data_IF_332621195307
#
_entry.id   IF_332621195307
#
_cell.length_a   1.000
_cell.length_b   1.000
_cell.length_c   1.000
_cell.angle_alpha   90.00
_cell.angle_beta   90.00
_cell.angle_gamma   90.00
#
_symmetry.space_group_name_H-M   'P 1'
#
loop_
_entity.id
_entity.type
_entity.pdbx_description
1 polymer ?
#
# COMPACT_ATOMS: atom_id res chain seq x y z
N UNK A 1 -17.74 1.51 77.18
CA UNK A 1 -18.65 1.14 75.93
C UNK A 1 -17.72 2.35 75.31
N UNK A 2 -16.69 1.75 74.34
CA UNK A 2 -16.24 2.71 73.29
C UNK A 2 -16.54 2.47 72.25
N UNK A 3 -16.86 3.45 71.24
CA UNK A 3 -17.30 3.34 69.68
C UNK A 3 -16.38 3.68 68.89
N UNK A 4 -15.37 2.99 68.18
CA UNK A 4 -14.47 2.90 67.46
C UNK A 4 -15.17 4.07 66.14
N UNK A 5 -15.10 4.73 65.55
CA UNK A 5 -15.27 5.63 64.43
C UNK A 5 -13.85 4.95 63.41
N UNK A 6 -14.46 3.99 62.34
CA UNK A 6 -13.65 3.92 61.39
C UNK A 6 -13.41 5.15 60.26
N UNK A 7 -12.56 5.81 60.24
CA UNK A 7 -13.12 6.96 58.58
C UNK A 7 -12.84 6.09 57.51
N UNK A 8 -12.99 5.55 56.48
CA UNK A 8 -13.07 5.54 55.03
C UNK A 8 -12.59 6.61 54.54
N UNK A 9 -11.00 6.94 54.01
CA UNK A 9 -10.71 7.89 53.19
C UNK A 9 -10.69 7.27 51.76
N UNK A 10 -11.95 7.53 51.30
CA UNK A 10 -11.62 7.51 49.74
C UNK A 10 -10.52 8.14 48.65
N UNK A 11 -9.92 7.78 48.90
CA UNK A 11 -8.93 8.13 47.63
C UNK A 11 -9.20 7.79 46.23
N UNK A 12 -9.82 9.04 45.67
CA UNK A 12 -10.32 8.97 44.07
C UNK A 12 -9.02 9.29 43.23
N UNK A 13 -8.61 7.90 42.68
CA UNK A 13 -7.42 7.63 41.65
C UNK A 13 -8.02 8.33 40.03
N UNK A 14 -7.98 9.10 40.42
CA UNK A 14 -8.19 10.01 38.23
C UNK A 14 -6.89 9.18 37.17
N UNK A 15 -7.17 8.22 36.66
CA UNK A 15 -6.72 8.07 35.77
C UNK A 15 -6.99 8.92 35.06
N UNK A 16 -5.74 9.51 34.58
CA UNK A 16 -5.31 10.47 33.08
C UNK A 16 -5.35 9.35 32.08
N UNK A 17 -6.62 9.34 30.99
CA UNK A 17 -6.30 8.47 29.82
C UNK A 17 -5.64 9.83 29.19
N UNK A 18 -4.37 9.44 28.59
CA UNK A 18 -3.49 10.01 27.48
C UNK A 18 -3.99 9.67 26.41
N UNK A 19 -5.43 10.41 25.94
CA UNK A 19 -5.55 10.32 24.36
C UNK A 19 -4.29 10.89 23.33
N UNK A 20 -3.93 9.40 23.23
CA UNK A 20 -2.65 9.48 22.00
C UNK A 20 -3.62 10.07 20.47
N UNK A 21 -3.79 10.87 20.14
CA UNK A 21 -3.87 11.40 18.65
C UNK A 21 -3.16 10.95 17.90
N UNK A 22 -3.43 9.30 17.15
CA UNK A 22 -3.31 8.74 16.08
C UNK A 22 -3.04 10.05 14.85
N UNK A 23 -1.61 10.04 14.54
CA UNK A 23 -1.61 10.97 13.19
C UNK A 23 -2.88 10.57 12.21
N UNK A 24 -3.58 11.94 12.05
CA UNK A 24 -4.55 11.77 10.82
C UNK A 24 -3.55 11.57 9.67
N UNK A 25 -3.87 10.50 9.01
CA UNK A 25 -3.46 9.65 7.73
C UNK A 25 -3.11 10.87 6.52
N UNK A 26 -2.32 11.06 6.33
CA UNK A 26 -1.61 12.55 5.14
C UNK A 26 -2.83 11.95 3.52
N UNK A 27 -3.12 13.51 3.77
CA UNK A 27 -4.14 13.11 2.37
C UNK A 27 -3.50 13.52 0.78
N UNK A 28 -4.17 12.77 0.19
CA UNK A 28 -3.88 12.57 -1.12
C UNK A 28 -3.86 14.27 -1.94
N UNK A 29 -2.99 15.13 -2.65
CA UNK A 29 -2.73 16.14 -3.68
C UNK A 29 -2.76 15.56 -5.10
N UNK A 30 -3.03 14.54 -5.16
CA UNK A 30 -3.04 14.01 -6.57
C UNK A 30 -2.10 14.13 -7.45
N UNK A 31 -2.35 13.31 -8.84
CA UNK A 31 -1.29 13.04 -9.68
C UNK A 31 -0.94 14.13 -10.36
N UNK A 32 -1.91 15.37 -10.67
CA UNK A 32 -1.12 16.88 -11.29
C UNK A 32 -0.29 17.46 -10.33
N UNK A 33 -0.06 17.19 -9.17
CA UNK A 33 1.05 17.62 -8.69
C UNK A 33 2.07 17.36 -8.77
N UNK A 34 1.90 15.72 -8.80
CA UNK A 34 3.44 15.04 -8.90
C UNK A 34 4.33 15.43 -10.56
N UNK A 35 3.38 15.29 -11.42
CA UNK A 35 3.48 15.79 -12.86
C UNK A 35 4.16 17.30 -12.86
N UNK A 36 4.12 17.98 -12.21
CA UNK A 36 5.43 19.17 -12.06
C UNK A 36 6.47 19.07 -12.49
N UNK A 37 6.84 18.05 -11.48
CA UNK A 37 8.32 17.11 -11.96
C UNK A 37 8.58 15.99 -12.51
N UNK A 38 7.41 15.27 -12.55
CA UNK A 38 7.46 13.67 -12.95
C UNK A 38 6.81 13.36 -13.81
N UNK A 39 7.13 14.42 -15.49
CA UNK A 39 6.07 14.13 -16.26
C UNK A 39 6.58 12.96 -17.00
N UNK A 40 7.73 11.62 -16.73
CA UNK A 40 7.90 11.42 -17.43
C UNK A 40 7.32 9.79 -17.05
N UNK A 41 6.69 9.78 -15.19
CA UNK A 41 6.20 8.74 -14.53
C UNK A 41 4.94 9.03 -14.88
N UNK A 42 4.44 10.21 -14.70
CA UNK A 42 2.97 10.49 -15.28
C UNK A 42 2.32 9.87 -16.72
N UNK A 43 3.96 10.27 -17.72
CA UNK A 43 3.12 9.68 -19.22
C UNK A 43 3.14 8.30 -19.03
N UNK A 44 3.68 7.42 -18.28
CA UNK A 44 3.59 6.26 -18.32
C UNK A 44 1.98 5.82 -17.28
N UNK A 45 1.87 6.19 -16.14
CA UNK A 45 0.63 5.53 -15.49
C UNK A 45 -0.90 6.05 -16.31
N UNK A 46 -0.51 7.11 -17.06
CA UNK A 46 -1.90 7.00 -18.36
C UNK A 46 -1.48 6.10 -18.87
N UNK A 47 -0.74 5.12 -19.27
CA UNK A 47 -0.96 4.15 -19.99
C UNK A 47 -1.97 2.90 -18.97
N UNK A 48 -1.96 2.88 -18.36
CA UNK A 48 -2.30 1.95 -16.89
C UNK A 48 -3.65 1.96 -16.60
N UNK A 49 -3.81 0.62 -16.75
CA UNK A 49 -5.70 0.04 -16.24
C UNK A 49 -5.73 1.02 -15.34
N UNK A 50 -4.67 1.11 -14.05
CA UNK A 50 -4.93 2.05 -12.54
C UNK A 50 -5.62 3.37 -13.01
N UNK A 51 -5.36 4.21 -14.08
CA UNK A 51 -5.56 5.26 -14.54
C UNK A 51 -7.13 5.12 -15.31
N UNK A 52 -6.92 4.40 -16.42
CA UNK A 52 -7.99 3.96 -17.26
C UNK A 52 -9.17 3.69 -16.11
N UNK A 53 -9.25 3.54 -14.97
CA UNK A 53 -10.03 2.69 -13.95
C UNK A 53 -11.05 3.73 -13.69
N UNK A 54 -10.73 5.25 -13.41
CA UNK A 54 -11.79 6.50 -13.21
C UNK A 54 -12.59 6.59 -14.05
N UNK A 55 -12.29 5.91 -15.70
CA UNK A 55 -13.53 6.27 -16.20
C UNK A 55 -13.76 4.97 -16.72
N UNK A 56 -13.46 3.68 -16.29
CA UNK A 56 -13.40 2.19 -16.84
C UNK A 56 -14.52 1.88 -16.12
N UNK A 57 -13.89 1.61 -14.59
CA UNK A 57 -14.54 0.61 -13.60
C UNK A 57 -16.16 0.82 -13.39
N UNK A 58 -16.63 1.95 -13.61
CA UNK A 58 -17.96 2.04 -13.55
C UNK A 58 -19.17 1.18 -14.60
N UNK A 59 -18.51 0.99 -16.00
CA UNK A 59 -18.74 0.45 -16.82
C UNK A 59 -18.48 -1.00 -17.02
N UNK A 60 -17.92 -1.88 -16.08
CA UNK A 60 -17.71 -3.02 -15.70
C UNK A 60 -19.35 -3.38 -15.34
N UNK A 61 -20.33 -4.76 -16.19
CA UNK A 61 -21.63 -5.10 -16.00
C UNK A 61 -22.02 -5.38 -14.92
N UNK A 62 -21.22 -5.47 -14.36
CA UNK A 62 -21.77 -6.13 -12.41
C UNK A 62 -21.76 -4.62 -11.62
N UNK A 63 -21.10 -3.64 -12.48
CA UNK A 63 -20.99 -2.46 -11.52
C UNK A 63 -21.94 -1.56 -10.84
N UNK A 64 -23.80 -1.59 -11.07
CA UNK A 64 -24.84 -1.74 -10.35
C UNK A 64 -24.99 -2.15 -9.73
N UNK A 65 -24.88 -3.54 -9.63
CA UNK A 65 -25.17 -4.68 -8.51
C UNK A 65 -23.69 -4.58 -7.35
N UNK A 66 -22.57 -4.77 -7.56
CA UNK A 66 -21.68 -4.58 -6.65
C UNK A 66 -22.10 -2.97 -6.09
N UNK A 67 -22.56 -2.18 -7.03
CA UNK A 67 -22.35 -0.85 -5.70
C UNK A 67 -23.38 -0.67 -4.98
N UNK A 68 -24.45 -1.62 -5.51
CA UNK A 68 -25.95 -1.46 -4.60
C UNK A 68 -25.67 -2.43 -3.50
N UNK A 69 -25.04 -3.55 -3.51
CA UNK A 69 -24.65 -4.49 -2.44
C UNK A 69 -23.89 -3.60 -1.44
N UNK A 70 -22.94 -2.98 -1.48
CA UNK A 70 -22.16 -1.64 -0.61
C UNK A 70 -23.11 -1.05 0.37
N UNK A 71 -24.61 -0.95 0.02
CA UNK A 71 -25.55 -0.83 0.57
C UNK A 71 -25.57 0.92 0.68
N UNK A 72 -24.96 2.03 -0.09
CA UNK A 72 -24.92 3.01 -0.37
C UNK A 72 -25.90 3.59 -1.66
N UNK A 73 -25.99 2.32 -2.36
CA UNK A 73 -26.96 2.82 -3.89
C UNK A 73 -26.09 4.03 -4.64
N UNK A 74 -24.89 4.63 -4.36
CA UNK A 74 -24.62 5.10 -4.82
C UNK A 74 -23.75 5.19 -6.10
N UNK A 75 -23.10 6.25 -7.16
CA UNK A 75 -22.38 5.40 -8.19
C UNK A 75 -20.68 5.50 -7.58
N UNK A 76 -20.07 4.66 -8.32
CA UNK A 76 -18.91 4.31 -7.13
C UNK A 76 -17.93 5.63 -7.38
N UNK A 77 -17.40 6.07 -8.22
CA UNK A 77 -16.83 7.81 -7.69
C UNK A 77 -17.89 8.71 -6.23
N UNK A 78 -19.19 7.98 -5.94
CA UNK A 78 -19.43 9.09 -4.38
C UNK A 78 -19.56 8.09 -3.38
N UNK A 79 -19.17 6.92 -3.84
CA UNK A 79 -19.49 5.36 -2.81
C UNK A 79 -17.79 5.71 -2.36
N UNK A 80 -17.32 5.64 -0.74
CA UNK A 80 -16.53 5.72 0.01
C UNK A 80 -16.15 4.62 0.08
N UNK A 81 -16.89 3.26 0.17
CA UNK A 81 -16.28 1.83 -0.01
C UNK A 81 -15.73 1.27 -1.58
N UNK A 82 -16.05 2.04 -2.59
CA UNK A 82 -15.41 1.99 -4.14
C UNK A 82 -14.27 2.79 -3.83
N UNK A 83 -14.23 3.82 -3.25
CA UNK A 83 -13.13 4.68 -3.75
C UNK A 83 -12.18 4.67 -3.06
N UNK A 84 -12.20 3.41 -1.63
CA UNK A 84 -10.98 3.20 -1.02
C UNK A 84 -10.18 2.53 -1.64
N UNK A 85 -10.37 1.78 -3.06
CA UNK A 85 -9.09 1.17 -3.88
C UNK A 85 -9.19 1.82 -5.29
N UNK A 86 -10.42 2.27 -5.84
CA UNK A 86 -10.71 2.18 -7.08
C UNK A 86 -10.39 3.75 -7.25
N UNK A 87 -9.96 4.61 -6.59
CA UNK A 87 -10.05 6.40 -6.74
C UNK A 87 -9.07 6.48 -6.16
N UNK A 88 -8.31 7.67 -6.35
CA UNK A 88 -7.51 8.56 -5.82
C UNK A 88 -8.16 9.71 -5.35
N UNK A 89 -9.04 10.09 -3.87
CA UNK A 89 -9.97 11.20 -3.46
C UNK A 89 -9.02 12.07 -2.98
N UNK A 90 -9.82 13.10 -3.39
CA UNK A 90 -8.84 14.36 -2.75
C UNK A 90 -10.10 15.63 -2.40
N UNK A 91 -10.38 15.76 -1.43
CA UNK A 91 -11.04 16.75 -0.61
C UNK A 91 -12.69 15.61 -0.19
N UNK A 92 -12.61 14.11 0.13
CA UNK A 92 -13.58 13.54 -0.03
C UNK A 92 -14.69 13.19 -1.31
N UNK A 93 -14.16 13.66 -2.07
CA UNK A 93 -13.98 13.61 -3.88
C UNK A 93 -13.28 12.46 -4.75
N UNK A 94 -13.88 11.85 -5.66
CA UNK A 94 -12.84 10.83 -6.48
C UNK A 94 -12.05 11.82 -7.42
N UNK A 95 -11.25 12.03 -7.37
CA UNK A 95 -10.53 12.79 -8.82
C UNK A 95 -9.30 12.10 -9.79
N UNK A 96 -8.97 10.90 -9.65
CA UNK A 96 -8.21 10.36 -10.66
C UNK A 96 -8.57 8.81 -10.24
N UNK A 97 -8.03 7.81 -11.06
CA UNK A 97 -7.97 6.38 -10.70
C UNK A 97 -6.71 5.87 -9.65
N UNK A 98 -6.68 5.27 -8.93
CA UNK A 98 -5.43 4.80 -8.32
C UNK A 98 -4.04 5.46 -9.33
N UNK A 99 -3.62 6.32 -8.04
CA UNK A 99 -2.27 7.14 -9.07
C UNK A 99 -0.87 6.88 -8.04
N UNK A 100 -0.53 7.71 -8.35
CA UNK A 100 1.46 7.81 -7.65
C UNK A 100 1.17 7.70 -6.17
N UNK A 101 0.47 7.94 -5.28
CA UNK A 101 0.00 8.05 -3.81
C UNK A 101 -0.89 7.25 -2.97
N UNK A 102 -1.47 6.06 -4.32
CA UNK A 102 -1.88 4.76 -4.06
C UNK A 102 -0.86 4.17 -3.39
N UNK A 103 0.78 4.23 -4.09
CA UNK A 103 1.89 3.33 -3.92
C UNK A 103 2.94 4.34 -3.14
N UNK A 104 3.03 5.53 -2.98
CA UNK A 104 4.06 6.23 -2.94
C UNK A 104 3.41 7.22 -1.31
N UNK A 105 2.46 6.78 -0.68
CA UNK A 105 2.28 7.25 0.34
C UNK A 105 1.35 8.93 -0.03
N UNK A 106 0.02 9.32 0.91
CA UNK A 106 -0.32 10.62 0.43
C UNK A 106 0.12 11.64 0.84
N UNK A 107 0.23 12.66 -0.11
CA UNK A 107 1.66 13.51 -0.07
C UNK A 107 1.53 15.29 0.76
N UNK A 108 0.47 14.99 1.36
CA UNK A 108 0.15 16.49 2.05
C UNK A 108 1.48 17.07 2.78
N UNK A 109 1.95 15.64 3.52
CA UNK A 109 3.07 16.09 4.73
C UNK A 109 4.37 16.38 4.24
N UNK A 110 4.80 15.27 3.17
CA UNK A 110 5.78 14.79 2.58
C UNK A 110 6.53 15.71 1.71
N UNK A 111 5.31 16.33 0.59
CA UNK A 111 5.71 16.31 -0.47
C UNK A 111 6.54 17.91 -0.83
N UNK A 112 6.80 18.76 0.07
CA UNK A 112 7.20 19.74 0.18
C UNK A 112 8.99 19.92 0.94
N UNK A 113 8.58 18.97 2.00
CA UNK A 113 9.90 18.32 2.16
C UNK A 113 10.75 17.74 1.09
N UNK A 114 10.32 17.13 0.06
CA UNK A 114 10.78 16.26 -0.76
C UNK A 114 10.93 17.34 -1.95
N UNK A 115 10.61 18.19 -2.00
CA UNK A 115 10.96 19.44 -3.19
C UNK A 115 11.72 20.32 -2.62
N UNK A 116 12.32 20.18 -1.16
CA UNK A 116 13.79 21.16 -0.81
C UNK A 116 14.21 20.48 -1.50
N UNK A 117 15.39 21.00 -2.56
CA UNK A 117 16.60 20.62 -2.48
C UNK A 117 17.93 21.49 -2.13
N UNK A 118 17.55 22.68 -1.10
CA UNK A 118 18.40 23.44 -1.03
C UNK A 118 18.91 24.90 -1.40
N UNK A 119 18.68 25.90 -0.54
CA UNK A 119 18.84 26.77 -1.19
C UNK A 119 19.73 27.00 -2.34
N UNK A 120 19.46 28.09 -3.18
CA UNK A 120 20.22 27.68 -4.79
C UNK A 120 20.43 26.50 -5.29
N UNK A 121 19.93 25.70 -5.05
CA UNK A 121 20.07 24.42 -5.82
C UNK A 121 18.76 24.59 -6.80
N UNK A 122 18.93 24.32 -8.09
CA UNK A 122 18.11 24.64 -9.31
C UNK A 122 17.54 23.01 -9.89
N UNK A 123 18.54 22.23 -9.65
CA UNK A 123 18.30 20.64 -9.69
C UNK A 123 18.63 19.60 -8.98
N UNK A 124 17.60 18.23 -9.04
CA UNK A 124 18.36 17.17 -8.27
C UNK A 124 19.42 16.09 -8.96
N UNK A 125 19.97 17.01 -10.00
CA UNK A 125 21.43 16.72 -10.43
C UNK A 125 22.41 17.25 -9.63
N UNK A 126 22.52 18.61 -8.86
CA UNK A 126 23.14 19.12 -8.48
C UNK A 126 22.94 19.50 -6.81
N UNK A 127 22.06 18.58 -6.58
CA UNK A 127 21.81 18.62 -5.27
C UNK A 127 22.99 17.99 -4.10
N UNK A 128 23.57 18.38 -2.97
CA UNK A 128 24.84 18.03 -2.27
C UNK A 128 24.35 16.12 -1.95
N UNK A 129 25.18 15.54 -1.72
CA UNK A 129 24.65 14.20 -1.15
C UNK A 129 23.92 13.98 0.16
N UNK A 130 24.70 14.25 1.03
CA UNK A 130 24.49 14.50 2.11
C UNK A 130 22.62 15.17 2.37
N UNK A 131 22.41 16.45 1.99
CA UNK A 131 20.99 17.25 2.02
C UNK A 131 20.20 16.23 1.40
N UNK A 132 20.87 15.55 -0.04
CA UNK A 132 19.76 14.61 -0.73
C UNK A 132 19.12 13.20 0.59
N UNK A 133 20.23 12.59 0.88
CA UNK A 133 20.03 11.88 2.32
C UNK A 133 19.20 12.06 3.31
N UNK A 134 19.53 13.39 3.74
CA UNK A 134 18.34 13.93 4.81
C UNK A 134 17.26 14.35 4.83
N UNK A 135 16.79 14.68 3.19
CA UNK A 135 15.86 15.58 2.77
C UNK A 135 15.07 13.99 2.26
N UNK A 136 15.45 12.92 1.83
CA UNK A 136 14.21 11.67 1.53
C UNK A 136 14.48 11.23 2.82
N UNK A 137 15.20 10.66 3.68
CA UNK A 137 14.82 10.61 5.44
C UNK A 137 13.98 11.01 5.80
N UNK A 138 13.81 12.29 5.86
CA UNK A 138 12.97 13.75 6.20
C UNK A 138 10.98 13.29 5.87
N UNK A 139 11.29 12.93 4.30
CA UNK A 139 9.89 12.58 3.76
C UNK A 139 9.79 11.24 4.26
N UNK A 140 10.29 10.72 4.27
CA UNK A 140 10.00 9.17 4.23
C UNK A 140 9.80 8.95 5.89
N UNK A 141 9.92 9.84 7.18
CA UNK A 141 9.65 9.99 8.25
C UNK A 141 7.94 10.76 8.03
N UNK A 142 7.92 11.76 7.25
CA UNK A 142 6.45 12.24 7.21
C UNK A 142 5.59 11.80 6.07
N UNK A 143 5.69 10.25 6.15
CA UNK A 143 4.90 9.41 5.40
C UNK A 143 5.03 9.00 3.84
N UNK A 144 6.29 9.39 3.21
CA UNK A 144 6.64 9.19 1.63
C UNK A 144 7.49 7.38 1.50
N UNK A 145 6.70 6.76 0.93
CA UNK A 145 6.96 5.71 0.43
C UNK A 145 8.11 5.82 -0.61
N UNK A 146 9.62 5.75 -1.01
CA UNK A 146 10.48 6.23 -1.57
C UNK A 146 10.09 4.72 -2.36
N UNK A 147 11.03 4.75 -3.81
CA UNK A 147 10.83 3.43 -4.75
C UNK A 147 11.49 2.27 -4.30
N UNK A 148 13.10 3.19 -3.46
CA UNK A 148 13.69 1.63 -2.73
C UNK A 148 12.61 0.65 -1.58
N UNK A 149 11.19 1.08 -1.49
CA UNK A 149 10.76 0.93 0.03
C UNK A 149 9.57 0.04 -0.44
N UNK A 150 10.52 -1.28 -1.39
CA UNK A 150 9.59 -2.26 -2.60
C UNK A 150 8.45 -2.81 -1.57
N UNK A 151 9.09 -3.07 -0.10
CA UNK A 151 8.41 -3.46 0.49
C UNK A 151 6.91 -2.87 0.83
N UNK A 152 6.89 -1.55 1.35
CA UNK A 152 5.99 -0.89 1.67
C UNK A 152 5.13 -0.23 0.67
N UNK A 153 5.59 -0.36 -0.94
CA UNK A 153 4.65 0.18 -2.27
C UNK A 153 4.06 -1.86 -2.23
N UNK A 154 4.67 -2.47 -1.91
CA UNK A 154 4.21 -3.84 -2.38
C UNK A 154 2.74 -4.61 -1.12
N UNK A 155 3.18 -3.63 0.27
CA UNK A 155 2.01 -3.47 1.13
C UNK A 155 0.49 -3.17 0.51
N UNK A 156 0.87 -1.85 0.22
CA UNK A 156 0.00 -0.98 -0.50
C UNK A 156 -0.84 -1.51 -1.76
N UNK A 157 -0.41 -2.53 -2.56
CA UNK A 157 -0.72 -3.45 -3.89
C UNK A 157 -1.88 -4.03 -3.03
N UNK A 158 -1.27 -4.94 -2.09
CA UNK A 158 -1.99 -6.21 -1.63
C UNK A 158 -3.04 -5.56 -0.83
N UNK A 159 -2.64 -4.93 0.11
CA UNK A 159 -3.78 -3.89 0.89
C UNK A 159 -5.63 -3.36 0.05
N UNK A 160 -5.36 -3.04 -1.18
CA UNK A 160 -6.24 -2.92 -2.57
C UNK A 160 -6.70 -4.58 -3.13
N UNK A 161 -5.83 -5.16 -3.32
CA UNK A 161 -5.62 -6.22 -4.62
C UNK A 161 -5.98 -7.79 -3.28
N UNK A 162 -6.46 -7.70 -2.18
CA UNK A 162 -6.81 -8.54 -0.83
C UNK A 162 -8.05 -8.19 -0.72
N UNK A 163 -8.12 -6.80 -1.27
CA UNK A 163 -9.74 -6.34 -0.27
C UNK A 163 -9.68 -5.75 0.86
N UNK A 164 -7.88 -5.96 1.49
CA UNK A 164 -8.17 -6.28 3.31
C UNK A 164 -8.73 -4.19 3.29
N UNK A 165 -8.18 -2.98 2.73
CA UNK A 165 -8.97 -2.02 3.07
C UNK A 165 -10.55 -1.74 3.10
N UNK A 166 -11.34 -2.65 3.51
CA UNK A 166 -12.66 -3.13 3.57
C UNK A 166 -12.92 -4.18 4.99
N UNK A 167 -13.85 -4.16 5.14
CA UNK A 167 -14.60 -5.13 6.06
C UNK A 167 -14.67 -6.11 4.94
N UNK A 168 -14.32 -7.68 5.80
CA UNK A 168 -14.30 -8.64 5.70
C UNK A 168 -15.55 -9.59 4.96
N UNK A 169 -16.70 -9.29 5.72
CA UNK A 169 -17.96 -8.94 5.32
C UNK A 169 -18.84 -8.54 4.27
N UNK A 170 -17.60 -7.12 4.33
CA UNK A 170 -18.55 -6.16 3.09
C UNK A 170 -18.10 -6.67 1.55
N UNK A 171 -16.72 -7.28 1.77
CA UNK A 171 -15.47 -7.56 1.07
C UNK A 171 -16.88 -9.02 0.04
N UNK A 172 -17.15 -10.08 1.11
CA UNK A 172 -17.65 -10.90 0.81
C UNK A 172 -18.84 -10.59 0.31
N UNK A 173 -19.74 -9.64 0.42
CA UNK A 173 -21.21 -9.13 -0.15
C UNK A 173 -20.69 -8.55 -2.12
N UNK A 174 -19.33 -7.64 -2.05
CA UNK A 174 -19.35 -6.98 -3.28
C UNK A 174 -18.85 -8.32 -4.32
N UNK A 175 -17.83 -9.22 -3.68
CA UNK A 175 -17.87 -10.42 -4.48
C UNK A 175 -18.76 -11.20 -4.46
N UNK A 176 -19.78 -11.72 -3.76
CA UNK A 176 -21.36 -12.14 -4.35
C UNK A 176 -22.13 -11.32 -5.31
N UNK A 177 -22.12 -9.91 -5.34
CA UNK A 177 -22.66 -9.26 -6.33
C UNK A 177 -21.72 -8.88 -7.70
N UNK A 178 -20.85 -10.01 -7.89
CA UNK A 178 -19.88 -10.12 -8.97
C UNK A 178 -18.34 -9.44 -9.32
N UNK A 179 -18.03 -8.50 -7.98
CA UNK A 179 -16.90 -7.89 -7.60
C UNK A 179 -15.52 -9.08 -8.18
N UNK A 180 -14.85 -9.01 -9.48
CA UNK A 180 -13.61 -9.78 -8.91
C UNK A 180 -12.72 -9.63 -8.25
N UNK A 181 -12.76 -11.15 -7.77
CA UNK A 181 -11.14 -11.01 -6.96
C UNK A 181 -10.44 -12.09 -7.64
N UNK A 182 -9.01 -11.78 -8.07
CA UNK A 182 -7.88 -12.17 -8.73
C UNK A 182 -6.96 -12.67 -7.72
N UNK A 183 -6.82 -14.03 -7.42
CA UNK A 183 -5.49 -14.60 -7.08
C UNK A 183 -4.25 -14.11 -7.82
N UNK A 184 -4.22 -13.78 -9.14
CA UNK A 184 -3.38 -13.76 -10.03
C UNK A 184 -2.21 -12.44 -9.93
N UNK A 185 -2.46 -11.76 -9.61
CA UNK A 185 -1.79 -10.36 -8.85
C UNK A 185 -0.51 -10.25 -8.72
N UNK A 186 0.21 -10.20 -9.47
CA UNK A 186 2.11 -9.92 -9.02
C UNK A 186 3.01 -8.92 -9.25
N UNK A 187 3.34 -8.85 -8.32
CA UNK A 187 4.15 -7.79 -8.36
C UNK A 187 5.01 -6.92 -9.25
N UNK A 188 5.84 -7.78 -10.18
CA UNK A 188 6.78 -7.69 -10.98
C UNK A 188 5.91 -7.60 -12.52
N UNK A 189 4.89 -8.54 -13.07
CA UNK A 189 4.31 -7.76 -13.71
C UNK A 189 3.47 -6.75 -13.80
N UNK A 190 3.32 -6.07 -12.91
CA UNK A 190 2.17 -4.90 -13.00
C UNK A 190 3.51 -3.90 -13.15
N UNK A 191 4.57 -4.01 -11.69
CA UNK A 191 5.02 -2.49 -11.89
C UNK A 191 6.14 -2.90 -12.76
N UNK A 192 6.75 -4.04 -13.72
CA UNK A 192 7.94 -3.91 -14.50
C UNK A 192 7.39 -3.91 -16.01
N UNK A 193 6.38 -4.63 -16.22
CA UNK A 193 5.42 -4.48 -17.17
C UNK A 193 4.31 -3.47 -17.88
N UNK A 194 3.60 -3.33 -16.90
CA UNK A 194 2.98 -1.76 -17.38
C UNK A 194 3.22 -0.60 -16.69
N UNK A 195 3.44 -0.42 -15.44
CA UNK A 195 3.65 0.69 -15.40
C UNK A 195 5.38 1.18 -14.56
N UNK A 196 6.12 0.28 -15.35
CA UNK A 196 7.18 0.58 -14.94
C UNK A 196 7.75 2.09 -15.45
N UNK A 197 8.78 3.01 -14.49
CA UNK A 197 8.92 4.31 -14.83
C UNK A 197 9.82 4.52 -13.70
N UNK A 198 11.27 4.11 -13.98
CA UNK A 198 12.44 4.18 -13.71
C UNK A 198 13.35 5.12 -14.21
N UNK A 199 13.01 6.29 -14.06
CA UNK A 199 13.81 7.44 -14.70
C UNK A 199 14.74 8.08 -13.81
N UNK A 200 16.09 7.69 -13.87
CA UNK A 200 16.66 8.61 -13.00
C UNK A 200 18.32 8.38 -13.14
N UNK A 201 19.15 9.30 -12.53
CA UNK A 201 20.36 8.92 -13.18
C UNK A 201 20.88 7.74 -13.23
N UNK A 202 21.87 7.73 -14.12
CA UNK A 202 22.81 8.77 -14.93
C UNK A 202 21.81 9.15 -16.09
N UNK A 203 20.83 8.55 -16.71
CA UNK A 203 20.11 8.93 -17.82
C UNK A 203 18.74 8.79 -17.62
N UNK A 204 18.04 9.81 -17.00
CA UNK A 204 16.66 10.50 -16.84
C UNK A 204 15.52 10.53 -18.07
N UNK A 205 16.20 10.30 -19.28
CA UNK A 205 15.51 10.33 -20.38
C UNK A 205 15.27 8.58 -20.73
N UNK A 206 15.69 7.55 -20.14
CA UNK A 206 15.24 5.91 -20.32
C UNK A 206 14.44 5.61 -19.06
N UNK A 207 13.85 5.24 -19.90
CA UNK A 207 13.14 4.23 -18.69
C UNK A 207 13.77 2.67 -18.10
N UNK A 208 14.60 2.14 -17.26
CA UNK A 208 15.71 1.46 -17.05
C UNK A 208 14.87 0.15 -17.11
N UNK A 209 15.23 -0.83 -17.02
CA UNK A 209 14.98 -2.42 -16.80
C UNK A 209 15.95 -2.85 -15.48
N UNK A 210 14.82 -3.82 -14.75
CA UNK A 210 15.64 -4.17 -14.10
C UNK A 210 16.55 -5.35 -14.34
N UNK A 211 17.82 -5.68 -13.80
CA UNK A 211 18.32 -6.73 -14.30
C UNK A 211 17.59 -7.66 -13.51
N UNK A 212 18.42 -8.91 -13.73
CA UNK A 212 17.39 -10.79 -13.16
C UNK A 212 17.28 -11.05 -11.40
N UNK A 213 18.75 -10.32 -10.75
CA UNK A 213 18.37 -10.10 -9.60
C UNK A 213 17.32 -9.51 -8.70
N UNK A 214 17.70 -8.07 -9.00
CA UNK A 214 16.23 -7.00 -8.96
C UNK A 214 14.67 -7.43 -9.19
N UNK A 215 14.85 -8.36 -10.24
CA UNK A 215 13.23 -8.60 -10.69
C UNK A 215 12.97 -9.91 -9.72
N UNK A 216 13.63 -10.76 -9.51
CA UNK A 216 13.58 -11.99 -8.54
C UNK A 216 13.75 -11.67 -6.65
N UNK A 217 14.23 -10.49 -6.80
CA UNK A 217 13.80 -9.81 -5.34
C UNK A 217 12.53 -9.36 -5.09
N UNK A 218 12.69 -7.98 -6.27
CA UNK A 218 11.01 -7.78 -6.50
C UNK A 218 9.89 -9.07 -6.35
N UNK A 219 9.84 -9.90 -6.74
CA UNK A 219 9.12 -10.92 -7.25
C UNK A 219 9.06 -12.24 -5.89
N UNK A 220 9.82 -11.51 -4.83
CA UNK A 220 10.41 -12.64 -3.81
C UNK A 220 9.63 -11.46 -2.92
N UNK A 221 9.66 -10.22 -2.73
CA UNK A 221 8.97 -9.14 -2.03
C UNK A 221 7.47 -9.03 -2.10
N UNK A 222 7.01 -9.33 -3.35
CA UNK A 222 5.85 -9.06 -3.47
C UNK A 222 4.92 -10.54 -3.12
N UNK A 223 5.54 -11.89 -2.92
CA UNK A 223 5.06 -13.08 -2.01
C UNK A 223 4.95 -13.01 -0.82
N UNK A 224 6.42 -11.87 -0.35
CA UNK A 224 6.56 -11.96 0.99
C UNK A 224 4.89 -10.81 1.93
N UNK A 225 4.58 -10.08 0.83
CA UNK A 225 3.51 -8.85 1.00
C UNK A 225 2.12 -9.58 1.39
N UNK A 226 2.58 -10.10 -0.02
CA UNK A 226 0.78 -11.00 -0.51
C UNK A 226 0.42 -12.28 0.22
N UNK A 227 1.91 -12.97 0.86
CA UNK A 227 1.28 -14.10 2.22
C UNK A 227 0.90 -13.47 3.51
N UNK A 228 1.59 -12.00 3.65
CA UNK A 228 0.76 -11.52 4.98
C UNK A 228 -0.24 -11.27 5.28
N UNK A 229 -0.88 -10.54 3.76
CA UNK A 229 -2.21 -9.82 3.57
C UNK A 229 -3.06 -11.11 3.75
N UNK A 230 -2.72 -11.95 2.32
CA UNK A 230 -3.61 -13.20 2.20
C UNK A 230 -3.90 -13.90 3.39
N UNK A 231 -3.83 -14.29 3.87
CA UNK A 231 -3.19 -14.92 6.20
C UNK A 231 -4.11 -13.64 6.74
N UNK A 232 -4.00 -12.70 6.80
CA UNK A 232 -4.76 -11.91 7.63
C UNK A 232 -6.39 -11.73 7.17
N UNK A 233 -6.75 -11.92 5.86
CA UNK A 233 -8.22 -11.87 5.32
C UNK A 233 -8.41 -13.30 5.88
N UNK A 234 -7.59 -14.33 5.59
CA UNK A 234 -8.04 -15.82 6.13
C UNK A 234 -8.74 -15.73 7.81
N UNK A 235 -8.09 -14.61 8.36
CA UNK A 235 -8.19 -15.14 9.93
C UNK A 235 -9.72 -14.86 9.98
N UNK A 236 -10.47 -13.97 9.23
CA UNK A 236 -12.25 -13.60 9.66
C UNK A 236 -12.58 -14.04 8.08
N UNK A 237 -12.61 -14.37 7.56
CA UNK A 237 -13.35 -14.65 5.96
C UNK A 237 -14.43 -15.75 5.59
N UNK A 238 -15.21 -15.08 5.84
CA UNK A 238 -16.78 -16.56 5.79
C UNK A 238 -16.84 -16.60 4.38
N UNK A 239 -16.93 -15.97 3.59
CA UNK A 239 -17.49 -16.18 1.84
C UNK A 239 -16.47 -16.90 1.39
N UNK A 240 -17.29 -18.28 1.09
CA UNK A 240 -16.36 -19.25 0.18
C UNK A 240 -15.30 -18.16 -0.90
N UNK A 241 -15.81 -18.12 -1.67
CA UNK A 241 -15.21 -17.33 -2.83
C UNK A 241 -13.54 -16.86 -2.37
N UNK A 242 -13.89 -15.74 -1.55
CA UNK A 242 -13.06 -14.71 -1.36
C UNK A 242 -11.65 -15.57 -0.50
N UNK A 243 -12.00 -16.80 0.68
CA UNK A 243 -11.84 -17.48 1.12
C UNK A 243 -10.54 -18.49 -0.08
N UNK A 244 -10.96 -18.87 -1.18
CA UNK A 244 -10.61 -19.92 -2.07
C UNK A 244 -9.33 -19.06 -2.83
N UNK A 245 -9.83 -17.93 -3.30
CA UNK A 245 -8.50 -16.70 -3.68
C UNK A 245 -7.63 -16.63 -2.63
N UNK A 246 -7.83 -16.30 -1.18
CA UNK A 246 -6.91 -16.34 -0.65
C UNK A 246 -5.33 -17.21 -0.27
N UNK A 247 -6.18 -18.38 0.02
CA UNK A 247 -6.14 -20.38 0.20
C UNK A 247 -5.31 -19.93 -0.91
N UNK A 248 -5.57 -19.98 -2.32
CA UNK A 248 -4.77 -19.73 -3.06
C UNK A 248 -3.48 -18.95 -3.56
N UNK A 249 -3.65 -17.68 -2.90
CA UNK A 249 -2.68 -16.65 -2.57
C UNK A 249 -1.77 -17.00 -2.06
N UNK A 250 -2.26 -17.43 -0.97
CA UNK A 250 -1.20 -17.86 0.52
C UNK A 250 -0.62 -19.68 -0.68
N UNK A 251 -1.09 -20.06 -0.61
CA UNK A 251 -0.07 -20.88 -1.28
C UNK A 251 0.74 -20.59 -2.42
N UNK A 252 0.37 -20.23 -3.27
CA UNK A 252 1.67 -19.50 -4.76
C UNK A 252 2.56 -18.54 -3.87
N UNK A 253 2.43 -17.75 -2.85
CA UNK A 253 3.63 -17.23 -2.25
C UNK A 253 4.38 -17.97 -1.45
N UNK A 254 3.70 -19.28 -0.50
CA UNK A 254 4.66 -20.50 0.24
C UNK A 254 6.16 -20.88 -0.52
N UNK A 255 5.15 -21.46 -1.95
CA UNK A 255 6.15 -22.07 -3.03
C UNK A 255 7.07 -20.90 -3.40
N UNK A 256 6.65 -20.09 -3.58
CA UNK A 256 7.61 -19.03 -4.12
C UNK A 256 9.04 -18.32 -2.92
N UNK A 257 9.03 -18.16 -1.74
CA UNK A 257 8.91 -18.06 -0.72
C UNK A 257 9.88 -19.15 -0.29
N UNK A 258 9.31 -20.45 -0.36
CA UNK A 258 9.90 -21.98 -0.04
C UNK A 258 11.32 -22.36 -1.15
N UNK A 259 11.06 -21.98 -2.69
CA UNK A 259 12.49 -21.88 -3.05
C UNK A 259 13.81 -21.21 -2.82
N UNK A 260 13.62 -20.23 -2.12
CA UNK A 260 14.36 -19.46 -1.05
C UNK A 260 15.10 -19.77 0.06
N UNK A 261 14.32 -20.65 0.96
CA UNK A 261 14.90 -21.08 2.15
C UNK A 261 16.19 -21.85 2.65
N UNK A 262 16.64 -22.20 1.21
CA UNK A 262 17.95 -22.93 1.42
C UNK A 262 18.78 -22.03 1.60
N UNK A 263 19.05 -20.79 0.91
CA UNK A 263 19.46 -19.80 0.63
C UNK A 263 19.56 -18.52 1.62
N UNK A 264 18.00 -18.36 2.33
CA UNK A 264 17.60 -17.45 2.90
C UNK A 264 16.70 -17.88 3.72
N UNK A 265 17.54 -18.34 5.12
CA UNK A 265 17.26 -18.46 6.50
C UNK A 265 15.73 -17.99 7.09
N UNK A 266 15.29 -17.11 6.75
CA UNK A 266 14.54 -15.91 7.07
C UNK A 266 12.85 -16.42 6.37
N UNK A 267 13.55 -17.14 5.30
CA UNK A 267 12.63 -17.49 4.68
C UNK A 267 11.02 -18.84 5.67
N UNK A 268 12.06 -19.14 5.95
CA UNK A 268 11.59 -20.54 7.12
C UNK A 268 10.78 -19.54 8.00
N UNK A 269 11.32 -19.00 8.63
CA UNK A 269 10.92 -18.08 9.55
C UNK A 269 9.53 -17.49 9.20
N UNK A 270 9.25 -16.95 8.08
CA UNK A 270 8.01 -16.05 7.47
C UNK A 270 6.87 -17.22 6.95
N UNK A 271 7.46 -18.18 6.46
CA UNK A 271 6.62 -19.46 6.21
C UNK A 271 5.98 -19.89 7.22
N UNK A 272 6.46 -19.81 8.70
CA UNK A 272 6.07 -20.71 9.66
C UNK A 272 5.22 -19.34 10.68
N UNK A 273 5.27 -18.07 10.72
CA UNK A 273 5.00 -16.89 10.90
C UNK A 273 4.81 -15.78 10.11
N UNK A 274 3.57 -15.64 9.08
CA UNK A 274 3.28 -14.71 8.29
C UNK A 274 3.46 -13.77 8.69
N UNK A 275 3.98 -12.53 9.48
CA UNK A 275 3.91 -11.69 10.22
C UNK A 275 4.29 -10.52 8.95
N UNK A 276 4.41 -9.12 9.35
CA UNK A 276 4.83 -7.95 8.75
C UNK A 276 6.44 -8.18 9.27
N UNK A 277 6.40 -7.98 10.10
CA UNK A 277 7.55 -7.79 10.61
C UNK A 277 8.53 -8.84 10.34
N UNK A 278 8.41 -10.28 10.20
CA UNK A 278 8.94 -11.20 9.70
C UNK A 278 9.36 -11.35 7.81
N UNK A 279 8.03 -10.51 7.33
CA UNK A 279 8.66 -10.29 6.04
C UNK A 279 9.42 -9.33 5.37
N UNK A 280 9.30 -8.20 6.36
CA UNK A 280 10.61 -7.03 6.36
C UNK A 280 11.37 -8.13 6.89
N UNK A 281 11.64 -8.41 7.65
CA UNK A 281 13.12 -9.45 7.92
C UNK A 281 13.83 -9.79 6.82
N UNK A 282 13.10 -10.95 6.22
CA UNK A 282 13.12 -11.68 4.46
C UNK A 282 13.87 -10.61 4.01
N UNK A 283 12.50 -9.98 3.51
CA UNK A 283 13.24 -8.29 2.55
C UNK A 283 14.62 -8.14 2.65
N UNK A 284 14.93 -8.20 3.78
CA UNK A 284 16.30 -7.13 4.02
C UNK A 284 17.15 -8.27 3.92
N UNK A 285 17.32 -9.59 4.11
CA UNK A 285 17.89 -11.07 4.03
C UNK A 285 17.92 -11.05 2.16
N UNK A 286 17.23 -10.51 1.57
CA UNK A 286 17.08 -10.42 -0.10
C UNK A 286 18.13 -9.43 -0.40
N UNK A 287 18.34 -8.23 0.43
CA UNK A 287 19.06 -7.61 -0.22
C UNK A 287 20.65 -7.74 -0.20
N UNK A 288 21.06 -8.75 0.63
CA UNK A 288 22.53 -9.22 0.64
C UNK A 288 22.69 -10.20 -0.41
N UNK A 289 22.02 -10.83 -0.99
CA UNK A 289 22.17 -11.51 -2.15
C UNK A 289 21.55 -11.04 -4.11
#
# INVERSE_FOLDING_TARGET
MIKSLMKFTFAAVLALTAVIAQPAAAANLGPKTCKECHRAEHAVWKGTAHFKAYRGAHKHKSAKAIAAASGTGKSMRKNKTCMTCHYTEIGGKAKAGPSCESCHGGASEWVKIHNDLGAGVKSSADEPADHKKSRLAAAQKAGMIHSSMVYDIAENCNACHTMQKIDSAMAGKLIDAGHPINGDYELVKYSQGQVRHRFYPPDITKNQKMNKAELSRMFLTGHAAGLVYATKVLESVDNAKYKAAMEKRVADAKKAIGAAKASIPAAGVLLTSPTEANARKFVVALQDK
#
